data_IF_373969773998
#
_entry.id   IF_373969773998
#
_cell.length_a   1.000
_cell.length_b   1.000
_cell.length_c   1.000
_cell.angle_alpha   90.00
_cell.angle_beta   90.00
_cell.angle_gamma   90.00
#
_symmetry.space_group_name_H-M   'P 1'
#
loop_
_entity.id
_entity.type
_entity.pdbx_description
1 polymer ?
#
# COMPACT_ATOMS: atom_id res chain seq x y z
N UNK A 1 -14.14 52.63 26.85
CA UNK A 1 -13.56 52.35 25.18
C UNK A 1 -12.47 50.70 25.88
N UNK A 2 -13.05 49.90 26.50
CA UNK A 2 -12.31 48.59 26.87
C UNK A 2 -13.32 47.83 26.32
N UNK A 3 -14.21 47.64 25.81
CA UNK A 3 -15.24 46.77 25.46
C UNK A 3 -15.56 46.13 24.19
N UNK A 4 -15.08 47.51 23.38
CA UNK A 4 -14.82 47.35 21.30
C UNK A 4 -14.18 46.26 21.17
N UNK A 5 -12.61 46.45 21.64
CA UNK A 5 -11.61 45.80 21.07
C UNK A 5 -11.71 44.17 21.36
N UNK A 6 -12.17 43.69 22.16
CA UNK A 6 -12.51 42.15 22.10
C UNK A 6 -13.57 41.52 21.22
N UNK A 7 -14.60 42.22 20.60
CA UNK A 7 -15.43 41.67 20.00
C UNK A 7 -14.90 41.98 18.53
N UNK A 8 -13.90 42.95 18.30
CA UNK A 8 -13.39 42.53 16.93
C UNK A 8 -12.30 41.56 16.43
N UNK A 9 -11.59 41.37 17.65
CA UNK A 9 -10.64 39.95 17.31
C UNK A 9 -11.65 38.62 17.81
N UNK A 10 -12.81 38.84 18.37
CA UNK A 10 -13.03 37.28 17.98
C UNK A 10 -13.89 37.06 16.68
N UNK A 11 -14.22 38.40 16.17
CA UNK A 11 -14.96 38.23 14.95
C UNK A 11 -14.23 37.68 13.83
N UNK A 12 -12.72 38.54 13.67
CA UNK A 12 -11.65 37.93 12.67
C UNK A 12 -11.06 36.48 12.89
N UNK A 13 -11.35 35.70 14.55
CA UNK A 13 -10.62 34.72 14.50
C UNK A 13 -12.00 33.47 14.07
N UNK A 14 -12.94 34.02 13.82
CA UNK A 14 -14.23 33.16 13.45
C UNK A 14 -14.28 33.11 12.18
N UNK A 15 -13.66 34.58 11.35
CA UNK A 15 -13.73 34.27 10.14
C UNK A 15 -12.41 33.60 9.39
N UNK A 16 -11.50 33.38 10.22
CA UNK A 16 -10.40 33.16 10.06
C UNK A 16 -10.52 31.09 9.74
N UNK A 17 -10.99 30.83 11.01
CA UNK A 17 -11.88 29.43 10.92
C UNK A 17 -12.92 29.12 10.31
N UNK A 18 -13.48 29.89 9.73
CA UNK A 18 -14.51 29.51 8.54
C UNK A 18 -13.74 29.40 7.11
N UNK A 19 -12.66 30.40 6.82
CA UNK A 19 -12.08 30.44 6.17
C UNK A 19 -11.24 28.90 5.60
N UNK A 20 -10.39 28.28 6.92
CA UNK A 20 -9.85 27.35 6.95
C UNK A 20 -10.78 26.08 6.73
N UNK A 21 -12.07 25.68 7.49
CA UNK A 21 -12.64 24.92 6.74
C UNK A 21 -13.15 24.86 5.24
N UNK A 22 -13.93 26.15 4.82
CA UNK A 22 -14.43 26.08 3.44
C UNK A 22 -13.27 25.79 2.40
N UNK A 23 -11.92 26.46 2.71
CA UNK A 23 -11.14 25.42 1.94
C UNK A 23 -10.42 23.91 2.06
N UNK A 24 -10.11 23.70 3.30
CA UNK A 24 -10.14 22.04 3.52
C UNK A 24 -11.27 21.11 2.69
N UNK A 25 -12.85 21.94 2.86
CA UNK A 25 -13.89 21.19 2.45
C UNK A 25 -13.92 21.28 0.63
N UNK A 26 -13.28 21.99 -0.17
CA UNK A 26 -13.00 22.44 -1.13
C UNK A 26 -11.60 21.49 -1.52
N UNK A 27 -10.89 21.39 -1.14
CA UNK A 27 -9.72 20.39 -1.58
C UNK A 27 -10.00 18.67 -1.76
N UNK A 28 -10.57 18.73 -0.29
CA UNK A 28 -11.49 17.21 -0.02
C UNK A 28 -12.48 17.11 -1.78
N UNK A 29 -13.01 18.24 -1.73
CA UNK A 29 -13.84 17.74 -2.46
C UNK A 29 -13.05 17.51 -4.34
N UNK A 30 -11.83 18.29 -4.70
CA UNK A 30 -11.23 18.30 -5.74
C UNK A 30 -10.67 17.02 -5.45
N UNK A 31 -9.92 16.57 -4.31
CA UNK A 31 -9.33 15.37 -4.57
C UNK A 31 -10.24 13.61 -4.86
N UNK A 32 -11.98 13.57 -3.92
CA UNK A 32 -12.63 13.32 -3.98
C UNK A 32 -12.90 12.86 -5.90
N UNK A 33 -13.28 14.19 -6.44
CA UNK A 33 -13.74 14.12 -8.19
C UNK A 33 -12.54 13.64 -9.16
N UNK A 34 -10.96 13.97 -8.79
CA UNK A 34 -10.04 13.56 -9.09
C UNK A 34 -9.77 12.01 -9.07
N UNK A 35 -9.81 10.98 -8.03
CA UNK A 35 -9.83 9.61 -7.85
C UNK A 35 -11.36 9.33 -8.46
N UNK A 36 -12.38 10.01 -8.60
CA UNK A 36 -13.44 9.78 -9.56
C UNK A 36 -13.62 9.63 -10.78
N UNK A 37 -13.00 10.88 -11.14
CA UNK A 37 -12.19 10.73 -12.85
C UNK A 37 -11.10 9.96 -13.15
N UNK A 38 -10.15 9.71 -12.30
CA UNK A 38 -8.98 8.79 -12.42
C UNK A 38 -9.97 7.04 -12.78
N UNK A 39 -10.56 6.88 -12.05
CA UNK A 39 -11.61 5.73 -12.08
C UNK A 39 -12.40 5.38 -13.10
N UNK A 40 -13.35 6.73 -12.98
CA UNK A 40 -13.87 6.76 -14.76
C UNK A 40 -13.17 6.22 -16.08
N UNK A 41 -11.80 7.00 -16.40
CA UNK A 41 -10.86 6.75 -17.31
C UNK A 41 -10.36 4.86 -17.57
N UNK A 42 -9.94 4.56 -16.16
CA UNK A 42 -9.96 3.40 -16.11
C UNK A 42 -10.47 2.21 -16.98
N UNK A 43 -12.32 2.65 -16.36
CA UNK A 43 -13.27 2.03 -16.71
C UNK A 43 -13.17 2.04 -18.27
N UNK A 44 -12.55 3.17 -19.00
CA UNK A 44 -13.05 3.77 -20.27
C UNK A 44 -11.63 2.72 -20.85
N UNK A 45 -10.77 3.19 -20.75
CA UNK A 45 -9.45 1.98 -21.25
C UNK A 45 -10.02 0.60 -21.16
N UNK A 46 -10.48 0.18 -20.39
CA UNK A 46 -11.00 -1.35 -20.07
C UNK A 46 -12.07 -1.69 -21.07
N UNK A 47 -12.59 -0.85 -21.44
CA UNK A 47 -13.81 -1.09 -22.51
C UNK A 47 -13.58 -1.03 -23.88
N UNK A 48 -12.18 -0.28 -24.22
CA UNK A 48 -11.51 -0.30 -25.25
C UNK A 48 -11.13 -1.15 -25.44
N UNK A 49 -10.43 -1.66 -24.36
CA UNK A 49 -9.75 -3.27 -24.84
C UNK A 49 -10.32 -4.57 -25.28
N UNK A 50 -11.69 -4.67 -23.97
CA UNK A 50 -12.65 -5.15 -24.63
C UNK A 50 -12.99 -5.00 -25.88
N UNK A 51 -13.08 -4.48 -26.65
CA UNK A 51 -13.49 -4.08 -28.24
C UNK A 51 -12.89 -4.53 -29.19
N UNK A 52 -11.50 -4.33 -28.56
CA UNK A 52 -10.73 -4.62 -29.64
C UNK A 52 -10.15 -6.12 -30.15
N UNK A 53 -10.84 -7.57 -28.75
CA UNK A 53 -10.52 -8.46 -29.11
C UNK A 53 -11.45 -9.70 -29.45
N UNK A 54 -12.33 -8.92 -29.87
CA UNK A 54 -13.66 -10.05 -30.32
C UNK A 54 -13.39 -9.95 -31.78
N UNK A 55 -12.85 -10.13 -32.70
CA UNK A 55 -12.54 -10.68 -33.58
C UNK A 55 -11.82 -12.04 -34.01
N UNK A 56 -12.69 -12.73 -33.69
CA UNK A 56 -11.67 -14.35 -33.93
C UNK A 56 -12.30 -15.34 -33.28
N UNK A 57 -13.64 -15.92 -33.49
CA UNK A 57 -14.50 -17.06 -32.86
C UNK A 57 -15.15 -17.95 -34.20
N UNK A 58 -15.08 -18.87 -34.14
CA UNK A 58 -15.25 -19.89 -34.94
C UNK A 58 -16.55 -20.97 -33.72
N UNK A 59 -17.67 -20.98 -33.97
CA UNK A 59 -19.05 -21.42 -34.14
C UNK A 59 -18.72 -23.16 -33.19
N UNK A 60 -19.77 -23.75 -31.96
CA UNK A 60 -20.55 -24.59 -32.40
C UNK A 60 -20.89 -24.68 -30.42
N UNK A 61 -22.28 -25.36 -30.43
CA UNK A 61 -23.55 -25.45 -30.42
C UNK A 61 -24.15 -25.38 -29.35
N UNK A 62 -25.68 -25.38 -29.13
CA UNK A 62 -26.32 -25.14 -27.94
C UNK A 62 -26.90 -26.51 -27.12
N UNK A 63 -27.33 -26.32 -26.05
CA UNK A 63 -28.30 -26.72 -25.55
C UNK A 63 -28.90 -26.63 -24.28
N UNK A 64 -30.61 -26.03 -24.57
CA UNK A 64 -31.75 -26.65 -23.44
C UNK A 64 -31.62 -24.94 -22.51
N UNK A 65 -32.20 -24.40 -22.36
CA UNK A 65 -32.86 -23.70 -21.24
C UNK A 65 -33.02 -24.48 -19.98
N UNK A 66 -33.29 -23.83 -18.75
CA UNK A 66 -34.14 -24.19 -17.45
C UNK A 66 -34.26 -23.25 -17.04
N UNK A 67 -35.18 -22.56 -17.03
CA UNK A 67 -35.23 -21.06 -15.73
C UNK A 67 -35.13 -21.13 -14.55
N UNK A 68 -34.02 -20.53 -13.77
CA UNK A 68 -33.82 -19.62 -12.43
C UNK A 68 -33.84 -18.12 -12.84
N UNK A 69 -34.49 -18.17 -11.30
CA UNK A 69 -35.34 -16.45 -10.84
C UNK A 69 -34.33 -15.90 -10.35
N UNK A 70 -34.81 -14.14 -11.29
CA UNK A 70 -33.37 -13.22 -10.62
C UNK A 70 -33.15 -12.52 -9.62
N UNK A 71 -32.32 -13.10 -9.11
CA UNK A 71 -31.34 -12.69 -7.93
C UNK A 71 -30.09 -11.58 -8.23
N UNK A 72 -29.89 -10.61 -8.05
CA UNK A 72 -28.46 -9.79 -8.82
C UNK A 72 -27.47 -10.43 -8.53
N UNK A 73 -26.83 -10.84 -9.18
CA UNK A 73 -25.63 -11.51 -9.13
C UNK A 73 -25.15 -10.34 -9.60
N UNK A 74 -23.75 -10.12 -8.83
CA UNK A 74 -23.01 -9.08 -8.93
C UNK A 74 -21.80 -9.99 -9.79
N UNK A 75 -21.38 -9.45 -11.10
CA UNK A 75 -20.70 -10.41 -12.05
C UNK A 75 -19.37 -9.95 -11.64
N UNK A 76 -18.22 -10.52 -10.50
CA UNK A 76 -17.13 -10.13 -10.18
C UNK A 76 -16.22 -10.38 -11.36
N UNK A 77 -15.70 -9.17 -12.54
CA UNK A 77 -14.80 -9.13 -13.59
C UNK A 77 -13.41 -10.01 -12.78
N UNK A 78 -13.19 -11.16 -12.83
CA UNK A 78 -11.87 -11.94 -12.64
C UNK A 78 -10.73 -11.07 -13.26
N UNK A 79 -10.20 -10.08 -12.86
CA UNK A 79 -9.10 -8.83 -13.54
C UNK A 79 -8.03 -10.33 -13.68
N UNK A 80 -7.36 -9.84 -15.01
CA UNK A 80 -6.45 -11.05 -15.85
C UNK A 80 -5.30 -10.92 -14.57
N UNK A 81 -4.02 -11.96 -14.27
CA UNK A 81 -3.04 -11.65 -13.72
C UNK A 81 -2.02 -10.77 -14.08
N UNK A 82 -1.58 -10.09 -13.46
CA UNK A 82 -0.46 -9.23 -13.90
C UNK A 82 0.51 -10.05 -14.62
N UNK A 83 0.82 -9.79 -16.22
CA UNK A 83 1.92 -9.83 -16.57
C UNK A 83 3.12 -10.70 -15.94
N UNK A 84 3.61 -12.27 -16.28
CA UNK A 84 4.59 -12.40 -15.81
C UNK A 84 5.83 -12.26 -16.28
N UNK A 85 6.21 -11.03 -17.09
CA UNK A 85 7.23 -10.98 -17.79
C UNK A 85 7.98 -9.52 -16.93
N UNK A 86 8.91 -8.96 -15.91
CA UNK A 86 9.46 -8.21 -15.66
C UNK A 86 9.88 -7.46 -16.87
N UNK A 87 10.02 -7.44 -17.56
CA UNK A 87 10.91 -6.96 -18.58
C UNK A 87 9.59 -5.87 -19.85
N UNK A 88 8.39 -6.21 -19.41
CA UNK A 88 7.30 -5.18 -19.75
C UNK A 88 7.41 -3.73 -18.79
N UNK A 89 8.04 -4.08 -17.97
CA UNK A 89 7.37 -3.17 -16.62
C UNK A 89 9.21 -2.34 -16.50
N UNK A 90 10.60 -2.99 -16.66
CA UNK A 90 11.56 -2.10 -16.08
C UNK A 90 12.72 -2.79 -17.01
N UNK A 91 13.71 -1.94 -17.87
CA UNK A 91 14.74 -2.33 -18.48
C UNK A 91 15.61 -2.89 -17.32
N UNK A 92 15.77 -2.56 -15.76
CA UNK A 92 16.25 -2.72 -14.96
C UNK A 92 16.98 -4.21 -14.51
N UNK A 93 18.25 -4.05 -14.42
CA UNK A 93 18.60 -5.20 -13.78
C UNK A 93 18.09 -5.33 -12.22
N UNK A 94 17.21 -6.15 -12.04
CA UNK A 94 16.08 -5.91 -10.58
C UNK A 94 17.39 -6.94 -10.06
N UNK A 95 18.51 -7.98 -10.31
CA UNK A 95 19.21 -8.30 -9.03
C UNK A 95 19.76 -7.37 -8.59
N UNK A 96 20.49 -6.29 -9.04
CA UNK A 96 21.27 -5.24 -8.48
C UNK A 96 20.44 -4.62 -7.98
N UNK A 97 19.48 -4.14 -8.29
CA UNK A 97 18.43 -3.43 -7.18
C UNK A 97 18.12 -3.98 -6.02
N UNK A 98 17.53 -5.09 -6.00
CA UNK A 98 17.23 -6.06 -4.78
C UNK A 98 18.50 -5.99 -3.95
N UNK A 99 19.72 -6.33 -4.52
CA UNK A 99 20.76 -5.99 -3.69
C UNK A 99 21.14 -5.13 -3.45
N UNK A 100 21.10 -3.91 -3.75
CA UNK A 100 20.82 -2.46 -3.02
C UNK A 100 19.65 -2.56 -1.52
N UNK A 101 18.82 -2.56 -2.15
CA UNK A 101 17.99 -2.12 -1.76
C UNK A 101 18.46 -3.43 -0.03
N UNK A 102 18.26 -4.52 -0.49
CA UNK A 102 18.65 -5.74 1.34
C UNK A 102 20.26 -4.94 1.34
N UNK A 103 20.83 -4.53 0.77
CA UNK A 103 22.39 -3.61 1.49
C UNK A 103 21.68 -2.47 2.77
N UNK A 104 21.11 -1.96 1.86
CA UNK A 104 20.15 -0.67 2.84
C UNK A 104 19.79 -1.09 3.45
N UNK A 105 18.54 -1.82 3.67
CA UNK A 105 17.96 -2.67 4.54
C UNK A 105 18.41 -3.23 6.21
N UNK A 106 19.73 -4.26 5.24
CA UNK A 106 20.78 -4.51 6.34
C UNK A 106 21.52 -3.20 7.22
N UNK A 107 21.81 -2.39 6.82
CA UNK A 107 22.53 -1.10 7.36
C UNK A 107 21.53 -0.66 8.28
N UNK A 108 20.26 -0.22 7.80
CA UNK A 108 19.39 0.73 8.94
C UNK A 108 18.65 -0.63 9.93
N UNK A 109 18.88 -1.79 9.65
CA UNK A 109 18.39 -2.38 10.59
C UNK A 109 19.65 -3.03 11.86
N UNK A 110 20.58 -2.41 11.71
CA UNK A 110 21.95 -2.45 12.56
C UNK A 110 21.79 -1.44 13.58
N UNK A 111 20.87 -0.08 13.03
CA UNK A 111 20.51 1.24 13.68
C UNK A 111 19.51 0.48 14.89
N UNK A 112 18.60 0.11 14.25
CA UNK A 112 17.13 -0.47 14.46
C UNK A 112 17.58 -1.24 15.76
N UNK A 113 18.28 -2.11 15.70
CA UNK A 113 19.09 -3.43 16.56
C UNK A 113 19.53 -2.58 17.65
N UNK A 114 20.38 -1.52 17.52
CA UNK A 114 21.14 -0.96 18.41
C UNK A 114 20.25 0.13 19.18
N UNK A 115 19.13 0.35 18.76
CA UNK A 115 18.15 1.93 19.58
C UNK A 115 17.56 1.00 19.96
N UNK A 116 16.47 0.09 19.46
CA UNK A 116 14.81 -0.34 19.82
C UNK A 116 14.58 0.15 21.18
N UNK A 117 13.99 0.37 21.76
CA UNK A 117 13.41 0.21 23.24
C UNK A 117 14.31 1.09 23.98
N UNK A 118 14.97 1.95 23.47
CA UNK A 118 15.97 2.72 24.00
C UNK A 118 15.95 4.08 23.69
N UNK A 119 15.50 4.77 22.80
CA UNK A 119 15.16 5.97 21.98
C UNK A 119 14.13 6.78 22.61
N UNK A 120 14.51 7.90 23.32
CA UNK A 120 12.99 8.52 23.41
C UNK A 120 12.29 9.56 22.11
N UNK A 121 11.01 9.35 22.38
CA UNK A 121 10.09 10.24 21.00
C UNK A 121 10.87 11.54 20.94
N UNK A 122 11.45 11.81 19.65
CA UNK A 122 11.68 13.08 19.41
C UNK A 122 10.61 13.97 18.93
N UNK A 123 9.77 13.37 18.42
CA UNK A 123 8.37 14.01 17.95
C UNK A 123 7.20 13.14 17.57
N UNK A 124 5.75 14.08 18.10
CA UNK A 124 4.61 13.18 17.21
C UNK A 124 4.26 13.89 16.19
N UNK A 125 4.06 13.31 15.20
CA UNK A 125 3.16 14.27 13.72
C UNK A 125 1.97 14.64 13.98
N UNK A 126 0.81 13.65 13.96
CA UNK A 126 -0.34 14.29 13.91
C UNK A 126 -1.20 14.05 15.28
N UNK A 127 -0.63 12.52 16.26
CA UNK A 127 -0.82 12.39 17.47
C UNK A 127 -0.60 11.70 17.95
N UNK A 128 -0.53 10.82 19.51
CA UNK A 128 0.30 10.23 20.65
C UNK A 128 0.74 8.81 19.63
N UNK A 129 0.13 8.85 18.88
CA UNK A 129 0.52 7.49 18.12
C UNK A 129 1.27 7.45 16.79
N UNK A 130 1.28 8.50 16.66
CA UNK A 130 2.29 8.82 15.36
C UNK A 130 3.60 9.68 15.37
N UNK A 131 4.18 8.86 16.15
CA UNK A 131 5.81 9.16 16.45
C UNK A 131 6.85 8.81 15.12
N UNK A 132 7.59 10.12 16.03
CA UNK A 132 9.14 9.94 14.84
C UNK A 132 10.45 10.03 16.22
N UNK A 133 11.11 8.80 15.69
CA UNK A 133 12.74 8.89 16.63
C UNK A 133 13.84 9.26 15.72
N UNK A 134 15.01 9.76 16.30
CA UNK A 134 16.01 10.11 15.63
C UNK A 134 16.40 8.70 15.08
N UNK A 135 15.98 7.64 15.34
CA UNK A 135 16.19 6.29 14.63
C UNK A 135 16.26 6.70 13.07
N UNK A 136 14.31 7.08 12.79
CA UNK A 136 13.28 7.09 11.89
C UNK A 136 14.31 7.89 10.94
N UNK A 137 14.79 8.75 11.20
CA UNK A 137 15.49 9.83 10.45
C UNK A 137 16.98 9.32 10.15
N UNK A 138 17.64 8.95 11.09
CA UNK A 138 18.72 8.03 10.66
C UNK A 138 18.81 7.09 9.49
N UNK A 139 17.88 6.00 9.89
CA UNK A 139 17.10 4.94 9.08
C UNK A 139 17.17 5.54 7.47
N UNK A 140 16.11 6.32 7.34
CA UNK A 140 16.07 6.65 6.04
C UNK A 140 17.30 7.28 5.19
N UNK A 141 17.77 8.25 6.09
CA UNK A 141 18.81 8.67 5.20
C UNK A 141 20.20 7.85 4.96
N UNK A 142 20.70 6.88 5.52
CA UNK A 142 21.63 5.37 5.44
C UNK A 142 20.75 4.72 4.41
N UNK A 143 19.45 4.47 3.93
CA UNK A 143 18.71 3.75 3.08
C UNK A 143 19.27 4.79 1.65
N UNK A 144 18.80 6.09 1.28
CA UNK A 144 19.00 6.96 0.45
C UNK A 144 20.17 6.98 0.19
N UNK A 145 20.81 6.92 1.24
CA UNK A 145 22.33 7.08 0.68
C UNK A 145 22.99 5.85 0.16
N UNK A 146 22.34 4.52 0.30
CA UNK A 146 23.02 3.87 -0.02
C UNK A 146 22.20 3.42 -1.65
N UNK A 147 21.26 3.49 -1.92
CA UNK A 147 20.57 3.60 -2.94
C UNK A 147 20.85 4.36 -3.96
N UNK A 148 21.16 6.21 -3.50
CA UNK A 148 21.69 6.59 -4.63
C UNK A 148 23.21 6.56 -4.63
N UNK A 149 24.14 5.66 -4.17
CA UNK A 149 25.50 5.37 -4.14
C UNK A 149 25.40 4.82 -5.62
N UNK A 150 24.50 4.09 -6.06
CA UNK A 150 23.90 2.82 -7.09
C UNK A 150 23.40 3.14 -7.99
N UNK A 151 22.22 3.96 -7.63
CA UNK A 151 21.15 4.35 -8.99
C UNK A 151 20.98 6.40 -8.43
N UNK A 152 21.46 7.11 -8.85
CA UNK A 152 21.79 8.37 -8.37
C UNK A 152 20.86 9.11 -9.04
N UNK A 153 20.07 8.48 -10.28
CA UNK A 153 19.00 9.13 -11.02
C UNK A 153 17.66 8.95 -10.65
N UNK A 154 17.65 7.95 -9.64
CA UNK A 154 16.20 7.01 -9.68
C UNK A 154 15.61 8.34 -8.84
N UNK A 155 14.19 7.63 -8.47
CA UNK A 155 13.15 9.30 -7.52
C UNK A 155 13.27 8.11 -6.36
N UNK A 156 12.89 9.25 -5.39
CA UNK A 156 12.65 8.83 -3.68
C UNK A 156 11.47 9.23 -3.18
N UNK A 157 10.97 8.20 -2.50
CA UNK A 157 9.96 8.43 -1.58
C UNK A 157 10.28 8.16 -0.24
N UNK A 158 10.68 8.94 0.77
CA UNK A 158 10.68 8.29 2.39
C UNK A 158 9.49 9.02 3.13
N UNK A 159 9.19 8.23 3.96
CA UNK A 159 7.95 8.53 4.81
C UNK A 159 8.62 10.06 5.71
N UNK A 160 9.71 9.97 6.06
CA UNK A 160 10.00 11.16 6.56
C UNK A 160 10.52 12.36 5.81
N UNK A 161 9.85 12.42 5.14
CA UNK A 161 9.67 13.93 4.11
C UNK A 161 8.75 14.19 3.71
N UNK A 162 7.86 13.61 4.60
CA UNK A 162 6.00 14.01 3.73
C UNK A 162 5.17 14.35 5.48
N UNK A 163 5.02 15.11 5.10
CA UNK A 163 4.06 16.07 6.34
C UNK A 163 3.39 15.13 6.58
N UNK A 164 2.81 14.86 7.80
CA UNK A 164 1.51 13.73 8.34
C UNK A 164 0.15 14.21 8.14
N UNK A 165 -0.20 13.15 7.33
CA UNK A 165 -1.79 12.99 7.31
C UNK A 165 -2.19 12.55 5.91
N UNK A 166 -2.80 11.55 5.71
CA UNK A 166 -3.17 10.89 4.36
C UNK A 166 -3.24 11.89 3.19
N UNK A 167 -3.82 13.31 3.11
CA UNK A 167 -3.53 14.15 2.11
C UNK A 167 -2.07 14.01 1.70
N UNK A 168 -1.26 14.86 2.67
CA UNK A 168 0.21 15.14 2.06
C UNK A 168 0.83 13.37 1.70
N UNK A 169 0.93 12.63 2.33
CA UNK A 169 1.15 11.08 1.63
C UNK A 169 1.00 10.77 -0.06
N UNK A 170 -0.47 11.55 -0.10
CA UNK A 170 -1.49 10.86 -1.11
C UNK A 170 -0.97 12.07 -2.09
N UNK A 171 -0.74 13.29 -1.72
CA UNK A 171 -0.08 14.26 -2.49
C UNK A 171 1.83 14.50 -3.01
N UNK A 172 2.27 13.75 -2.10
CA UNK A 172 3.46 13.25 -2.55
C UNK A 172 3.37 12.10 -3.27
N UNK A 173 3.01 10.84 -2.92
CA UNK A 173 2.81 9.98 -4.17
C UNK A 173 2.61 10.48 -5.28
N UNK A 174 1.46 10.96 -5.82
CA UNK A 174 1.01 11.74 -7.10
C UNK A 174 2.08 12.64 -7.93
N UNK A 175 3.01 13.19 -6.64
CA UNK A 175 3.65 14.30 -7.55
C UNK A 175 5.09 13.42 -7.78
N UNK A 176 5.60 12.51 -7.07
CA UNK A 176 6.66 11.70 -7.53
C UNK A 176 6.18 10.83 -8.82
N UNK A 177 5.01 10.38 -8.83
CA UNK A 177 4.72 10.30 -10.48
C UNK A 177 4.38 10.66 -11.43
N UNK A 178 3.78 11.77 -10.91
CA UNK A 178 3.66 12.98 -12.04
C UNK A 178 5.00 13.68 -12.65
N UNK A 179 5.64 13.62 -11.53
CA UNK A 179 7.11 14.67 -12.00
C UNK A 179 7.86 13.55 -13.88
N UNK A 180 7.11 12.40 -14.23
CA UNK A 180 7.18 11.37 -15.33
C UNK A 180 6.25 11.69 -16.00
N UNK A 181 5.33 12.19 -15.69
CA UNK A 181 4.41 12.58 -16.88
C UNK A 181 5.02 14.13 -17.63
N UNK A 182 5.31 14.68 -17.41
CA UNK A 182 5.44 16.23 -17.57
C UNK A 182 6.67 15.62 -18.59
N UNK A 183 7.35 15.00 -18.72
CA UNK A 183 8.74 14.91 -19.37
C UNK A 183 8.48 14.13 -20.50
N UNK A 184 7.22 13.69 -21.16
CA UNK A 184 7.08 13.41 -22.41
C UNK A 184 6.26 14.40 -23.62
N UNK A 185 5.96 15.30 -22.79
CA UNK A 185 5.65 16.26 -23.89
C UNK A 185 6.54 17.39 -23.92
N UNK A 186 7.34 17.51 -23.41
CA UNK A 186 8.54 18.21 -23.90
C UNK A 186 9.42 17.63 -24.99
N UNK A 187 9.08 17.57 -26.35
CA UNK A 187 10.47 17.55 -27.48
C UNK A 187 11.20 17.77 -27.66
N UNK A 188 12.11 17.54 -26.61
CA UNK A 188 13.67 18.22 -26.56
C UNK A 188 14.97 17.18 -27.18
N UNK A 189 14.99 17.76 -28.77
CA UNK A 189 15.75 16.90 -29.57
C UNK A 189 17.27 17.08 -28.93
N UNK A 190 17.58 16.66 -27.68
CA UNK A 190 18.49 16.06 -27.45
C UNK A 190 19.43 15.17 -27.00
N UNK A 191 20.71 14.79 -27.67
CA UNK A 191 21.79 13.66 -27.74
C UNK A 191 21.27 13.16 -26.29
N UNK A 192 20.73 12.51 -25.71
CA UNK A 192 20.57 12.12 -24.68
C UNK A 192 21.08 10.73 -24.30
N UNK A 193 21.78 11.06 -23.11
CA UNK A 193 22.52 9.80 -22.72
C UNK A 193 21.84 8.20 -22.54
N UNK A 194 22.19 7.44 -23.10
CA UNK A 194 21.93 5.86 -23.49
C UNK A 194 21.22 5.36 -22.26
N UNK A 195 21.03 5.98 -20.74
CA UNK A 195 20.65 5.78 -19.60
C UNK A 195 19.52 6.03 -19.36
N UNK A 196 18.61 7.06 -19.69
CA UNK A 196 17.11 7.17 -19.33
C UNK A 196 15.98 6.25 -19.83
N UNK A 197 16.69 4.71 -19.67
CA UNK A 197 16.37 3.44 -19.48
C UNK A 197 15.67 3.78 -17.98
N UNK A 198 13.92 3.72 -18.28
CA UNK A 198 12.89 3.27 -17.08
C UNK A 198 13.45 3.93 -15.56
N UNK A 199 13.24 4.80 -15.22
CA UNK A 199 13.72 5.12 -13.97
C UNK A 199 13.05 4.16 -12.45
N UNK A 200 13.30 4.08 -11.70
CA UNK A 200 12.37 3.54 -10.50
C UNK A 200 12.20 4.24 -9.82
N UNK A 201 11.00 4.54 -9.25
CA UNK A 201 10.76 5.24 -7.72
C UNK A 201 11.01 4.16 -6.58
N UNK A 202 11.76 4.22 -5.57
CA UNK A 202 11.85 3.93 -4.07
C UNK A 202 10.96 4.51 -3.71
N UNK A 203 10.20 3.42 -2.91
CA UNK A 203 9.28 4.02 -1.43
C UNK A 203 9.83 3.36 -0.15
N UNK A 204 9.99 4.28 0.59
CA UNK A 204 10.30 3.46 2.06
C UNK A 204 9.84 4.13 2.78
N UNK A 205 9.67 3.24 4.08
CA UNK A 205 9.08 3.34 5.53
C UNK A 205 10.50 2.50 6.23
N UNK A 206 11.57 3.95 6.73
CA UNK A 206 12.11 3.41 7.56
C UNK A 206 12.18 2.81 8.75
N UNK A 207 11.30 2.58 9.56
CA UNK A 207 10.99 1.72 10.71
C UNK A 207 9.22 1.71 10.94
N UNK A 208 8.89 0.79 9.75
CA UNK A 208 7.22 0.50 10.16
C UNK A 208 6.84 -0.22 11.14
N UNK A 209 6.53 0.40 12.04
CA UNK A 209 6.01 0.16 13.56
C UNK A 209 6.62 0.83 14.52
N UNK A 210 6.40 1.77 14.43
CA UNK A 210 7.46 2.88 15.17
C UNK A 210 7.14 2.97 16.76
N UNK A 211 6.34 2.68 17.05
CA UNK A 211 5.61 2.34 18.80
C UNK A 211 5.98 0.98 18.85
N UNK A 212 5.83 -0.03 18.28
CA UNK A 212 6.39 -1.30 18.64
C UNK A 212 8.27 -1.45 18.55
N UNK A 213 8.81 -0.43 18.09
CA UNK A 213 10.10 -0.12 18.37
C UNK A 213 10.71 0.93 18.76
N UNK A 214 9.90 1.40 19.43
CA UNK A 214 10.48 2.57 20.71
C UNK A 214 9.73 1.45 22.26
N UNK A 215 8.92 0.80 21.83
CA UNK A 215 8.44 -0.19 22.90
C UNK A 215 9.22 -1.39 22.94
N UNK A 216 10.10 -1.59 22.62
CA UNK A 216 11.23 -2.84 22.45
C UNK A 216 10.30 -3.84 22.04
N UNK A 217 8.88 -3.69 21.56
CA UNK A 217 8.78 -5.04 20.87
C UNK A 217 9.15 -5.30 19.77
N UNK A 218 9.46 -6.90 19.18
CA UNK A 218 10.21 -6.99 17.97
C UNK A 218 8.70 -7.10 16.81
N UNK A 219 8.51 -6.44 16.70
CA UNK A 219 7.21 -6.34 15.62
C UNK A 219 7.51 -5.18 15.30
N UNK A 220 8.65 -4.77 14.44
CA UNK A 220 8.81 -3.72 13.38
C UNK A 220 9.42 -3.63 12.22
N UNK A 221 10.07 -3.06 11.34
CA UNK A 221 10.52 -3.72 10.29
C UNK A 221 10.73 -2.57 9.39
N UNK A 222 11.99 -2.43 8.47
CA UNK A 222 11.95 -1.90 7.70
C UNK A 222 11.67 -2.23 6.02
N UNK A 223 10.95 -1.24 5.49
CA UNK A 223 10.15 -1.74 4.57
C UNK A 223 10.76 -0.21 3.35
N UNK A 224 11.04 -1.46 1.58
CA UNK A 224 11.79 -0.48 0.67
C UNK A 224 10.39 -1.43 -1.11
N UNK A 225 10.17 -0.31 -0.93
CA UNK A 225 9.37 -1.01 -1.57
C UNK A 225 9.98 -0.05 -3.42
N UNK A 226 10.06 -0.90 -4.56
CA UNK A 226 10.63 -0.33 -6.04
C UNK A 226 9.59 -0.20 -6.71
N UNK A 227 9.06 0.88 -7.42
CA UNK A 227 7.88 0.99 -8.86
C UNK A 227 8.72 1.58 -9.74
N UNK A 228 8.24 1.04 -10.83
CA UNK A 228 8.18 1.00 -12.21
C UNK A 228 6.99 2.17 -12.73
N UNK A 229 8.11 3.56 -12.99
CA UNK A 229 7.13 4.52 -13.88
C UNK A 229 7.68 4.76 -14.85
N UNK A 230 7.45 3.47 -15.85
CA UNK A 230 7.90 3.16 -17.50
C UNK A 230 6.34 3.68 -18.29
N UNK A 231 5.53 3.20 -17.67
CA UNK A 231 3.89 3.54 -17.94
C UNK A 231 3.46 4.69 -16.35
N UNK A 232 3.65 5.82 -16.50
CA UNK A 232 3.30 6.55 -15.04
C UNK A 232 1.49 6.62 -15.30
N UNK A 233 1.23 6.43 -16.25
CA UNK A 233 -0.46 5.97 -16.26
C UNK A 233 -1.22 4.84 -15.29
N UNK A 234 0.31 3.83 -15.13
CA UNK A 234 -0.03 2.73 -14.35
C UNK A 234 1.30 2.34 -13.51
N UNK A 235 1.68 2.96 -12.55
CA UNK A 235 2.94 2.70 -11.80
C UNK A 235 2.47 1.15 -11.28
N UNK A 236 3.54 0.52 -11.24
CA UNK A 236 3.61 -0.98 -11.34
C UNK A 236 4.37 -1.13 -9.96
N UNK A 237 4.41 -1.87 -8.50
CA UNK A 237 5.32 -2.49 -7.78
C UNK A 237 6.26 -3.54 -8.34
N UNK A 238 7.58 -3.20 -8.62
CA UNK A 238 7.76 -4.36 -9.36
C UNK A 238 9.10 -5.22 -8.63
N UNK A 239 9.69 -4.68 -7.41
CA UNK A 239 10.50 -5.37 -6.35
C UNK A 239 10.12 -4.84 -5.38
N UNK A 240 10.57 -5.60 -4.23
CA UNK A 240 10.14 -4.98 -2.81
C UNK A 240 11.11 -6.09 -1.50
N UNK A 241 12.05 -4.97 -0.64
CA UNK A 241 12.54 -5.70 0.13
C UNK A 241 11.79 -5.63 2.04
N UNK A 242 11.64 -6.12 2.43
CA UNK A 242 10.93 -5.98 4.08
C UNK A 242 11.94 -6.71 5.44
N UNK A 243 13.14 -6.29 6.01
CA UNK A 243 13.71 -6.49 6.88
C UNK A 243 13.21 -6.51 8.52
N UNK A 244 13.04 -7.17 9.24
CA UNK A 244 12.91 -7.19 10.47
C UNK A 244 14.19 -7.36 10.95
N UNK A 245 14.71 -6.75 11.68
CA UNK A 245 16.70 -6.90 12.10
C UNK A 245 16.63 -7.72 13.02
N UNK A 246 15.34 -8.12 14.43
CA UNK A 246 15.09 -8.62 15.81
C UNK A 246 15.18 -10.21 15.04
N UNK A 247 14.10 -10.37 14.55
CA UNK A 247 13.55 -11.60 14.19
C UNK A 247 14.60 -12.26 13.06
N UNK A 248 15.45 -11.35 12.69
CA UNK A 248 16.09 -12.04 11.34
C UNK A 248 15.70 -12.66 10.11
N UNK A 249 14.47 -11.65 9.88
CA UNK A 249 13.88 -12.20 8.91
C UNK A 249 13.87 -11.17 7.40
N UNK A 250 14.21 -11.87 6.23
CA UNK A 250 14.32 -11.08 5.28
C UNK A 250 13.31 -11.35 3.97
N UNK A 251 12.39 -10.22 4.01
CA UNK A 251 11.60 -10.74 2.62
C UNK A 251 12.08 -10.04 1.30
N UNK A 252 12.10 -10.78 0.73
CA UNK A 252 12.76 -10.26 -0.94
C UNK A 252 11.71 -10.99 -1.91
N UNK A 253 11.29 -9.92 -3.11
CA UNK A 253 9.91 -10.23 -3.76
C UNK A 253 10.28 -9.42 -5.47
N UNK A 254 10.46 -10.43 -6.18
CA UNK A 254 10.59 -9.30 -7.65
C UNK A 254 9.47 -9.64 -8.38
N UNK A 255 8.69 -8.68 -9.00
CA UNK A 255 8.01 -9.65 -10.06
C UNK A 255 8.20 -10.41 -11.07
N UNK A 256 6.88 -10.94 -11.12
CA UNK A 256 7.35 -12.37 -12.13
C UNK A 256 8.50 -13.31 -11.33
N UNK A 257 9.14 -13.37 -10.43
CA UNK A 257 10.46 -14.37 -10.22
C UNK A 257 10.25 -14.79 -8.75
N UNK A 258 8.82 -14.26 -8.20
CA UNK A 258 8.45 -14.95 -6.79
C UNK A 258 8.98 -13.90 -5.44
N UNK A 259 8.28 -14.19 -4.87
CA UNK A 259 8.91 -14.08 -3.05
C UNK A 259 9.79 -15.00 -2.32
N UNK A 260 10.92 -14.56 -1.46
CA UNK A 260 11.82 -15.14 -0.94
C UNK A 260 12.05 -14.99 0.94
N UNK A 261 12.58 -15.77 1.41
CA UNK A 261 12.57 -15.56 2.80
C UNK A 261 13.84 -16.06 3.14
N UNK A 262 14.89 -15.20 3.31
CA UNK A 262 16.53 -14.81 3.79
C UNK A 262 16.41 -16.27 2.43
N UNK A 263 16.82 -16.11 1.37
CA UNK A 263 16.94 -16.50 0.15
C UNK A 263 16.37 -17.18 -0.47
N UNK A 264 15.39 -18.33 1.00
CA UNK A 264 14.95 -19.37 0.28
C UNK A 264 13.37 -19.01 -0.63
N UNK A 265 12.84 -19.03 -1.68
CA UNK A 265 11.92 -19.19 -1.91
C UNK A 265 10.38 -20.02 -1.42
N UNK A 266 9.72 -18.74 -1.14
CA UNK A 266 8.53 -19.15 -0.41
C UNK A 266 7.70 -19.82 -1.32
N UNK A 267 7.03 -20.66 -0.87
CA UNK A 267 6.03 -21.62 -1.39
C UNK A 267 4.58 -21.39 -1.04
N UNK A 268 3.67 -20.56 -1.96
CA UNK A 268 2.46 -20.83 -1.73
C UNK A 268 2.07 -21.66 -0.50
N UNK A 269 1.45 -21.28 0.45
CA UNK A 269 0.44 -22.00 1.46
C UNK A 269 -0.98 -22.00 1.50
N UNK A 270 -1.44 -23.26 1.59
CA UNK A 270 -3.23 -23.15 1.47
C UNK A 270 -3.55 -22.24 2.20
N UNK A 271 -4.35 -21.08 1.70
CA UNK A 271 -5.37 -20.04 2.70
C UNK A 271 -6.57 -21.00 3.24
N UNK A 272 -7.27 -21.27 4.49
CA UNK A 272 -8.27 -21.68 4.51
C UNK A 272 -9.42 -20.56 3.94
N UNK A 273 -10.47 -21.70 3.70
CA UNK A 273 -11.78 -21.48 3.27
C UNK A 273 -12.64 -21.12 3.78
N UNK A 274 -12.62 -21.26 5.34
CA UNK A 274 -13.57 -21.06 6.68
C UNK A 274 -12.54 -20.19 7.49
N UNK A 275 -13.59 -18.60 7.63
CA UNK A 275 -12.68 -17.82 8.54
C UNK A 275 -12.99 -18.32 9.94
N UNK A 276 -13.61 -19.50 10.59
CA UNK A 276 -13.35 -20.04 11.58
C UNK A 276 -11.78 -21.14 11.97
N UNK A 277 -10.97 -20.90 11.04
CA UNK A 277 -9.54 -21.61 10.51
C UNK A 277 -8.57 -20.55 10.79
N UNK A 278 -9.32 -19.14 10.07
CA UNK A 278 -8.39 -18.16 9.84
C UNK A 278 -7.75 -17.13 11.08
N UNK A 279 -6.44 -16.97 10.98
CA UNK A 279 -5.82 -16.29 11.49
C UNK A 279 -5.79 -14.73 11.39
N UNK A 280 -6.37 -13.66 11.64
CA UNK A 280 -6.64 -12.15 10.88
C UNK A 280 -6.16 -11.31 11.40
N UNK A 281 -4.94 -10.47 10.96
CA UNK A 281 -4.67 -9.36 11.85
C UNK A 281 -5.97 -8.06 11.08
N UNK A 282 -5.92 -7.33 12.24
CA UNK A 282 -6.95 -5.75 11.71
C UNK A 282 -6.10 -4.60 11.85
N UNK A 283 -5.63 -4.08 10.65
CA UNK A 283 -5.19 -2.04 11.67
C UNK A 283 -6.15 -1.92 12.37
N UNK A 284 -5.25 -1.05 12.70
CA UNK A 284 -5.92 0.14 13.95
C UNK A 284 -5.66 1.39 13.70
N UNK A 285 -5.89 2.20 12.44
CA UNK A 285 -5.46 3.56 12.40
C UNK A 285 -5.78 4.47 13.12
N UNK A 286 -5.53 5.04 13.21
CA UNK A 286 -5.30 6.58 14.54
C UNK A 286 -5.58 7.94 13.97
N UNK A 287 -5.99 7.82 12.54
CA UNK A 287 -5.72 8.93 11.87
C UNK A 287 -6.89 9.83 11.55
N UNK A 288 -7.86 9.46 11.77
CA UNK A 288 -9.33 9.70 12.18
C UNK A 288 -10.39 9.07 13.35
N UNK A 289 -11.19 9.77 13.63
CA UNK A 289 -12.24 9.08 14.30
C UNK A 289 -13.05 8.15 13.66
N UNK A 290 -13.54 8.38 12.34
CA UNK A 290 -14.11 7.32 11.73
C UNK A 290 -12.92 5.92 11.11
N UNK A 291 -12.12 6.11 10.85
CA UNK A 291 -11.55 5.17 10.40
C UNK A 291 -10.96 4.23 11.44
N UNK A 292 -10.82 4.73 13.30
CA UNK A 292 -11.22 4.52 14.43
C UNK A 292 -12.17 3.32 14.77
N UNK A 293 -13.46 3.88 14.28
CA UNK A 293 -14.50 3.07 14.54
C UNK A 293 -15.10 2.26 13.47
N UNK A 294 -14.54 2.55 12.62
CA UNK A 294 -14.74 1.04 11.28
C UNK A 294 -13.65 0.33 11.71
N UNK A 295 -12.58 0.16 11.86
CA UNK A 295 -11.72 -0.56 12.76
C UNK A 295 -11.82 -1.36 14.02
N UNK A 296 -12.64 -0.81 14.63
CA UNK A 296 -13.29 -1.29 16.13
C UNK A 296 -14.43 -1.82 15.57
N UNK A 297 -15.48 -1.83 14.70
CA UNK A 297 -16.67 -2.55 14.30
C UNK A 297 -16.30 -3.63 13.55
N UNK A 298 -15.17 -3.62 12.73
CA UNK A 298 -14.49 -5.09 11.99
C UNK A 298 -13.84 -5.59 13.30
N UNK A 299 -13.07 -5.32 14.31
CA UNK A 299 -13.08 -5.81 15.44
C UNK A 299 -13.96 -6.66 16.22
N UNK A 300 -15.02 -5.94 16.54
CA UNK A 300 -15.80 -6.98 17.55
C UNK A 300 -16.50 -8.01 16.09
N UNK A 301 -17.17 -7.42 14.55
CA UNK A 301 -17.75 -8.33 14.36
C UNK A 301 -17.15 -9.61 13.74
N UNK A 302 -15.51 -9.65 13.99
CA UNK A 302 -14.77 -10.47 13.73
C UNK A 302 -14.20 -11.76 14.52
N UNK A 303 -14.39 -11.07 15.67
CA UNK A 303 -13.94 -11.65 17.02
C UNK A 303 -14.88 -12.49 17.25
N UNK A 304 -15.56 -13.01 16.57
CA UNK A 304 -16.47 -14.28 16.76
C UNK A 304 -16.60 -15.09 15.91
N UNK A 305 -16.21 -14.80 14.94
CA UNK A 305 -16.13 -15.49 13.38
C UNK A 305 -14.52 -16.00 12.67
N UNK A 306 -13.37 -15.52 13.43
CA UNK A 306 -12.50 -16.54 12.67
C UNK A 306 -11.58 -16.90 14.08
N UNK A 307 -11.00 -17.53 13.69
CA UNK A 307 -9.80 -18.34 14.76
C UNK A 307 -9.04 -18.03 15.78
N UNK A 308 -8.90 -16.46 15.59
CA UNK A 308 -7.98 -15.37 16.55
C UNK A 308 -7.98 -13.81 15.41
N UNK A 309 -7.95 -12.84 16.50
CA UNK A 309 -7.40 -11.87 15.86
C UNK A 309 -5.96 -11.34 16.02
N UNK A 310 -5.24 -10.51 15.13
CA UNK A 310 -4.09 -10.16 15.52
C UNK A 310 -4.61 -8.42 15.59
N UNK A 311 -3.59 -7.44 16.27
CA UNK A 311 -3.54 -5.90 15.94
C UNK A 311 -1.54 -6.04 16.03
N UNK A 312 -1.20 -5.86 14.90
CA UNK A 312 0.47 -5.83 15.42
C UNK A 312 1.02 -4.80 15.19
N UNK A 313 0.43 -3.47 14.69
CA UNK A 313 1.11 -2.20 14.39
C UNK A 313 2.02 -2.01 13.97
N UNK A 314 2.04 -2.70 12.68
CA UNK A 314 3.61 -2.63 11.49
C UNK A 314 2.56 -3.21 10.14
N UNK A 315 3.01 -2.49 9.21
CA UNK A 315 1.71 -2.68 7.94
C UNK A 315 2.54 -3.75 7.32
N UNK A 316 3.83 -3.64 6.91
CA UNK A 316 4.85 -3.89 6.10
C UNK A 316 5.31 -5.24 6.51
N UNK A 317 4.91 -5.59 8.09
CA UNK A 317 5.74 -6.53 9.44
C UNK A 317 4.16 -7.56 8.72
N UNK A 318 3.10 -7.29 8.83
CA UNK A 318 2.00 -8.19 8.69
C UNK A 318 1.81 -8.79 7.33
N UNK A 319 2.41 -8.04 6.67
CA UNK A 319 2.32 -8.35 5.31
C UNK A 319 3.29 -9.08 4.94
N UNK A 320 4.47 -9.40 5.20
CA UNK A 320 5.14 -10.14 5.17
C UNK A 320 5.06 -11.93 5.73
N UNK A 321 4.00 -11.42 6.88
CA UNK A 321 3.69 -13.17 7.53
C UNK A 321 2.29 -13.18 6.93
N UNK A 322 1.44 -12.62 6.03
CA UNK A 322 0.69 -13.09 4.81
C UNK A 322 1.16 -13.85 3.92
N UNK A 323 2.61 -13.26 3.37
CA UNK A 323 3.03 -13.66 1.93
C UNK A 323 3.73 -15.17 2.50
N UNK A 324 3.91 -15.12 3.72
CA UNK A 324 4.78 -16.64 4.65
C UNK A 324 3.80 -17.26 4.74
N UNK A 325 2.14 -17.13 4.97
CA UNK A 325 1.11 -18.10 5.38
C UNK A 325 1.17 -17.85 6.93
N UNK A 326 1.98 -17.17 7.61
CA UNK A 326 1.84 -16.97 8.97
C UNK A 326 0.25 -16.60 9.31
N UNK A 327 0.25 -15.31 8.57
CA UNK A 327 -1.65 -14.90 8.68
C UNK A 327 -2.45 -15.45 7.86
N UNK A 328 -3.44 -15.62 7.54
CA UNK A 328 -4.18 -16.14 6.69
C UNK A 328 -4.76 -14.45 5.99
N UNK A 329 -5.23 -13.47 6.64
CA UNK A 329 -5.60 -12.31 6.18
C UNK A 329 -4.98 -10.95 6.97
N UNK A 330 -4.92 -9.73 6.03
CA UNK A 330 -5.06 -8.50 6.79
C UNK A 330 -6.32 -7.44 6.48
N UNK A 331 -6.48 -6.56 7.25
CA UNK A 331 -7.62 -5.95 6.79
C UNK A 331 -7.19 -4.47 7.67
N UNK A 332 -6.90 -3.27 6.72
CA UNK A 332 -6.39 -2.27 7.14
C UNK A 332 -7.11 -1.03 6.66
N UNK A 333 -7.36 0.47 7.18
CA UNK A 333 -8.02 1.05 6.16
C UNK A 333 -6.52 2.28 6.52
N UNK A 334 -6.72 3.20 5.64
CA UNK A 334 -5.83 4.58 5.72
C UNK A 334 -4.24 4.61 5.73
N UNK A 335 -3.77 3.09 4.79
CA UNK A 335 -2.69 2.69 4.84
C UNK A 335 -1.81 3.85 4.45
N UNK A 336 -0.33 4.09 3.99
CA UNK A 336 0.55 5.00 3.03
C UNK A 336 1.09 4.22 2.24
N UNK A 337 1.43 4.65 1.13
CA UNK A 337 2.32 3.76 -0.34
C UNK A 337 3.42 3.12 0.59
N UNK A 338 3.95 3.99 1.53
CA UNK A 338 5.55 2.93 2.28
C UNK A 338 4.99 2.29 3.26
N UNK A 339 4.11 1.96 3.70
CA UNK A 339 3.28 0.73 4.42
C UNK A 339 3.43 -0.53 3.69
N UNK A 340 2.78 -0.27 2.40
CA UNK A 340 1.92 -1.12 1.59
C UNK A 340 3.12 -1.53 0.34
N UNK A 341 3.91 -0.63 -0.29
CA UNK A 341 4.23 -1.47 -1.26
C UNK A 341 5.33 -2.39 -1.26
N UNK A 342 6.13 -2.79 -0.58
CA UNK A 342 6.93 -3.90 -0.76
C UNK A 342 6.03 -4.50 -0.08
N UNK A 343 5.24 -4.76 0.88
CA UNK A 343 3.80 -5.92 1.01
C UNK A 343 3.10 -6.24 -0.27
N UNK A 344 2.72 -5.18 -1.15
CA UNK A 344 2.19 -5.77 -2.35
C UNK A 344 3.10 -6.82 -2.73
N UNK A 345 4.32 -6.48 -3.76
CA UNK A 345 4.79 -7.46 -4.50
C UNK A 345 4.75 -8.66 -3.66
N UNK A 346 5.24 -8.85 -2.52
CA UNK A 346 5.91 -9.94 -1.69
C UNK A 346 4.32 -11.21 -1.78
N UNK A 347 3.10 -10.54 -1.21
CA UNK A 347 2.01 -11.30 -1.44
C UNK A 347 1.55 -11.58 -2.29
N UNK A 348 2.03 -10.92 -3.38
CA UNK A 348 1.38 -11.08 -5.10
C UNK A 348 2.30 -12.44 -5.33
N UNK A 349 3.72 -12.08 -5.25
CA UNK A 349 4.50 -13.02 -5.62
C UNK A 349 4.63 -14.65 -4.94
N UNK A 350 3.84 -14.24 -3.63
CA UNK A 350 3.68 -15.50 -2.63
C UNK A 350 2.62 -16.40 -3.34
N UNK A 351 1.75 -15.52 -4.10
CA UNK A 351 0.68 -16.32 -4.58
C UNK A 351 -0.73 -16.09 -3.49
N UNK A 352 -0.60 -14.80 -3.04
CA UNK A 352 -1.55 -14.17 -2.35
C UNK A 352 -2.08 -13.04 -3.22
N UNK A 353 -3.06 -12.67 -2.44
CA UNK A 353 -4.45 -11.52 -2.98
C UNK A 353 -4.14 -10.02 -2.26
N UNK A 354 -3.99 -9.26 -3.18
CA UNK A 354 -3.96 -7.77 -2.36
C UNK A 354 -5.61 -6.77 -3.29
N UNK A 355 -6.17 -6.20 -2.34
CA UNK A 355 -7.34 -6.02 -2.82
C UNK A 355 -7.89 -4.64 -2.07
N UNK A 356 -8.26 -3.61 -2.74
CA UNK A 356 -9.55 -2.70 -2.40
C UNK A 356 -10.80 -3.76 -1.14
N UNK A 357 -11.55 -3.13 -0.27
CA UNK A 357 -13.22 -3.27 0.36
C UNK A 357 -13.63 -3.78 -1.17
N UNK A 358 -14.12 -3.26 -2.16
CA UNK A 358 -14.78 -3.70 -3.11
C UNK A 358 -14.54 -4.86 -4.01
N UNK A 359 -13.30 -5.43 -3.35
CA UNK A 359 -12.89 -6.81 -3.97
C UNK A 359 -11.85 -5.99 -5.87
N UNK A 360 -12.06 -5.49 -5.47
CA UNK A 360 -10.98 -5.18 -7.27
C UNK A 360 -9.48 -5.38 -6.51
N UNK A 361 -8.19 -5.53 -7.40
CA UNK A 361 -6.97 -5.49 -6.87
C UNK A 361 -6.28 -3.88 -6.74
N UNK A 362 -5.65 -3.96 -5.49
CA UNK A 362 -5.50 -2.45 -5.30
C UNK A 362 -4.08 -2.44 -6.19
N UNK A 363 -3.87 -1.14 -6.13
CA UNK A 363 -2.95 -0.25 -7.02
C UNK A 363 -2.52 0.81 -5.35
N UNK A 364 -0.66 1.14 -5.99
CA UNK A 364 -0.07 1.46 -4.65
C UNK A 364 -0.84 2.95 -3.80
N UNK A 365 -1.77 3.37 -4.90
CA UNK A 365 -2.38 4.50 -4.66
C UNK A 365 -3.68 4.33 -3.45
N UNK A 366 -4.09 2.77 -3.52
CA UNK A 366 -4.93 2.37 -2.47
C UNK A 366 -4.35 2.42 -1.59
N UNK A 367 -5.48 2.96 -0.22
CA UNK A 367 -5.54 3.17 1.21
C UNK A 367 -6.12 2.13 2.11
N UNK A 368 -7.15 1.66 1.43
CA UNK A 368 -8.29 0.40 2.20
C UNK A 368 -7.87 -0.99 1.73
N UNK A 369 -7.24 -1.54 2.53
CA UNK A 369 -7.02 -3.57 1.49
C UNK A 369 -7.07 -4.36 2.37
N UNK A 370 -8.30 -5.21 1.84
CA UNK A 370 -7.78 -6.94 2.28
C UNK A 370 -7.12 -7.50 1.46
N UNK A 371 -5.93 -7.81 2.76
CA UNK A 371 -4.95 -8.71 1.89
C UNK A 371 -4.88 -9.97 2.38
N UNK A 372 -4.79 -11.04 1.40
CA UNK A 372 -4.91 -12.54 2.06
C UNK A 372 -3.75 -12.94 1.39
N UNK A 373 -3.41 -14.67 2.07
CA UNK A 373 -2.68 -15.68 1.75
C UNK A 373 -3.04 -16.84 0.48
N UNK A 374 -2.68 -17.29 -0.67
CA UNK A 374 -2.70 -17.87 -1.31
C UNK A 374 -4.33 -17.46 -2.12
N UNK A 375 -4.29 -17.02 -3.14
CA UNK A 375 -5.22 -16.53 -4.11
C UNK A 375 -5.81 -17.74 -4.62
N UNK A 376 -5.63 -18.34 -5.08
CA UNK A 376 -6.31 -19.88 -5.82
C UNK A 376 -6.67 -20.93 -4.72
N UNK A 377 -5.95 -21.19 -3.62
CA UNK A 377 -6.22 -21.89 -2.63
C UNK A 377 -7.36 -21.74 -1.87
N UNK A 378 -8.42 -20.82 -1.74
CA UNK A 378 -9.02 -20.43 -0.93
C UNK A 378 -8.66 -18.76 -0.46
N UNK A 379 -8.11 -18.17 -1.04
CA UNK A 379 -7.82 -16.45 -0.43
C UNK A 379 -9.02 -15.80 -0.64
N UNK A 380 -8.98 -16.25 -1.98
CA UNK A 380 -10.84 -15.58 -2.85
C UNK A 380 -11.75 -15.57 -1.93
N UNK A 381 -12.06 -17.12 -1.32
CA UNK A 381 -13.13 -17.47 -0.88
C UNK A 381 -13.41 -16.60 1.09
N UNK A 382 -11.84 -16.49 1.68
CA UNK A 382 -11.65 -16.02 2.33
C UNK A 382 -11.79 -14.30 2.16
N UNK A 383 -11.50 -13.74 1.47
CA UNK A 383 -11.89 -12.28 0.87
C UNK A 383 -12.94 -12.19 1.10
N UNK A 384 -13.75 -12.66 0.13
CA UNK A 384 -15.35 -12.59 -0.06
C UNK A 384 -15.97 -12.44 1.26
N UNK A 385 -15.33 -13.37 2.22
CA UNK A 385 -16.46 -13.34 3.93
C UNK A 385 -15.75 -12.02 4.60
N UNK A 386 -15.07 -11.95 4.41
CA UNK A 386 -14.31 -10.54 4.80
C UNK A 386 -15.18 -9.73 4.47
N UNK A 387 -15.29 -9.22 3.32
CA UNK A 387 -16.08 -8.27 2.69
C UNK A 387 -17.63 -7.81 3.44
N UNK A 388 -18.08 -9.11 3.25
CA UNK A 388 -19.38 -9.56 3.60
C UNK A 388 -19.46 -8.81 4.89
N UNK A 389 -18.70 -9.22 6.21
CA UNK A 389 -18.31 -8.85 7.30
C UNK A 389 -18.34 -6.97 7.59
N UNK A 390 -17.38 -6.72 6.68
CA UNK A 390 -17.30 -5.33 6.67
C UNK A 390 -18.38 -4.46 6.20
N UNK A 391 -19.27 -4.89 4.85
CA UNK A 391 -20.07 -4.35 4.33
C UNK A 391 -21.20 -4.43 5.37
N UNK A 392 -21.70 -5.63 5.91
CA UNK A 392 -22.59 -5.86 7.30
C UNK A 392 -22.61 -4.97 8.50
N UNK A 393 -21.37 -4.62 8.76
CA UNK A 393 -21.12 -3.89 10.00
C UNK A 393 -20.50 -2.47 10.21
N UNK A 394 -21.34 -1.44 9.20
CA UNK A 394 -20.61 -0.22 8.84
C UNK A 394 -19.20 0.04 9.36
N UNK A 395 -18.29 -1.11 8.72
CA UNK A 395 -16.85 -0.63 8.46
C UNK A 395 -16.76 0.12 6.86
N UNK A 396 -17.07 0.05 6.04
CA UNK A 396 -17.68 1.05 5.42
C UNK A 396 -17.35 2.46 4.97
N UNK A 397 -18.06 3.36 6.33
CA UNK A 397 -18.87 4.28 6.36
C UNK A 397 -17.56 5.49 6.93
N UNK A 398 -17.12 5.95 7.12
CA UNK A 398 -16.04 6.78 7.19
C UNK A 398 -15.33 7.62 6.40
#
# INVERSE_FOLDING_TARGET
>A
MKLKVVHLSFFAFAMMILNVSTFQASAFRAGLLYQRMMKANRSNSIAQRASSQRLGTSSLPSSSATNYDHTHSHTYTILEPYPQNIYEYTSRDMQEVIQTAEKAAIKAGEIMKRTSGKIAVSKTKMNAADLVTESDIECQQIVEDTIRSVFPSDDFLGEENVDAGSLASSSALASAIGKYNDKEDGGGNGDGDKDEGSKLLWIVDPIDGTTNFQAGLPMFCISIGVVSLQNANEPVVVGGVIYNPVLNEMITAVRGRGCYLNGSKLKSKSAPTDLKQALVNVGFPVSSESTLRASSNAVAAMATKVRGLRMIASASQVMSWVAQGKLSAYVSWDLNAWDVAAGMVAVEESGGFVGNFDGTRADISDRDLIVTCNEEGGGNELNRQIQKILEENECLEY
#
